data_IF_289403069580
#
_entry.id   IF_289403069580
#
_cell.length_a   1.000
_cell.length_b   1.000
_cell.length_c   1.000
_cell.angle_alpha   90.00
_cell.angle_beta   90.00
_cell.angle_gamma   90.00
#
_symmetry.space_group_name_H-M   'P 1'
#
loop_
_entity.id
_entity.type
_entity.pdbx_description
1 polymer ?
#
# COMPACT_ATOMS: atom_id res chain seq x y z
N UNK A 1 23.12 81.31 -24.05
CA UNK A 1 23.20 80.16 -24.83
C UNK A 1 22.87 79.02 -23.63
N UNK A 2 21.73 78.22 -24.42
CA UNK A 2 21.38 77.09 -23.76
C UNK A 2 20.53 76.92 -22.63
N UNK A 3 19.46 77.04 -22.51
CA UNK A 3 18.18 76.58 -22.28
C UNK A 3 17.99 75.21 -21.39
N UNK A 4 17.27 75.54 -20.09
CA UNK A 4 16.81 74.53 -19.36
C UNK A 4 15.80 73.32 -20.25
N UNK A 5 15.63 72.22 -20.25
CA UNK A 5 14.43 71.34 -20.64
C UNK A 5 13.93 70.91 -19.57
N UNK A 6 12.61 71.24 -19.02
CA UNK A 6 12.23 70.27 -18.31
C UNK A 6 11.60 68.93 -18.98
N UNK A 7 11.72 67.93 -18.99
CA UNK A 7 11.07 66.47 -18.89
C UNK A 7 9.73 65.95 -18.56
N UNK A 8 8.55 66.46 -19.03
CA UNK A 8 7.63 65.64 -17.89
C UNK A 8 7.26 64.84 -18.09
N UNK A 9 6.74 64.01 -17.48
CA UNK A 9 6.31 63.22 -16.92
C UNK A 9 4.89 62.66 -17.67
N UNK A 10 4.86 61.68 -19.02
CA UNK A 10 3.53 60.84 -19.25
C UNK A 10 3.99 59.50 -19.08
N UNK A 11 3.21 59.14 -17.99
CA UNK A 11 3.16 57.67 -17.91
C UNK A 11 1.91 57.66 -18.83
N UNK A 12 2.50 56.33 -19.69
CA UNK A 12 1.22 55.88 -20.52
C UNK A 12 0.77 54.71 -19.64
N UNK A 13 -0.24 54.71 -19.12
CA UNK A 13 -0.95 53.20 -18.06
C UNK A 13 -1.56 52.51 -20.10
N UNK A 14 -0.30 51.78 -20.28
CA UNK A 14 -1.00 50.24 -21.31
C UNK A 14 -1.59 49.10 -19.89
N UNK A 15 -2.93 49.37 -20.10
CA UNK A 15 -3.52 48.23 -19.12
C UNK A 15 -3.46 46.79 -20.59
N UNK A 16 -2.38 46.43 -19.99
CA UNK A 16 -2.42 45.05 -20.84
C UNK A 16 -3.35 44.04 -20.03
N UNK A 17 -4.78 44.01 -20.34
CA UNK A 17 -5.84 43.15 -19.76
C UNK A 17 -4.66 41.57 -19.81
N UNK A 18 -4.31 40.97 -18.66
CA UNK A 18 -4.16 40.22 -18.37
C UNK A 18 -5.20 39.07 -18.93
N UNK A 19 -5.63 38.64 -19.68
CA UNK A 19 -6.62 37.78 -19.83
C UNK A 19 -6.14 36.32 -18.80
N UNK A 20 -7.17 36.37 -17.99
CA UNK A 20 -7.01 35.49 -16.96
C UNK A 20 -7.81 33.93 -17.79
N UNK A 21 -6.44 33.13 -18.16
CA UNK A 21 -6.97 32.20 -18.84
C UNK A 21 -7.82 31.45 -17.23
N UNK A 22 -8.86 31.77 -17.05
CA UNK A 22 -9.67 30.74 -16.43
C UNK A 22 -9.52 29.38 -17.23
N UNK A 23 -8.75 28.64 -15.59
CA UNK A 23 -8.42 27.46 -16.32
C UNK A 23 -9.82 26.65 -15.67
N UNK A 24 -10.33 26.31 -16.29
CA UNK A 24 -11.68 25.50 -16.80
C UNK A 24 -11.79 24.48 -16.22
N UNK A 25 -11.56 24.17 -14.58
CA UNK A 25 -11.59 22.91 -13.96
C UNK A 25 -12.28 22.15 -14.63
N UNK A 26 -12.24 21.41 -15.45
CA UNK A 26 -12.66 20.23 -15.89
C UNK A 26 -12.87 19.51 -14.57
N UNK A 27 -13.83 19.59 -14.07
CA UNK A 27 -13.72 18.59 -12.57
C UNK A 27 -13.75 16.95 -12.84
N UNK A 28 -12.53 16.35 -12.81
CA UNK A 28 -12.68 15.42 -12.83
C UNK A 28 -13.41 14.11 -12.81
N UNK A 29 -14.22 14.20 -13.28
CA UNK A 29 -15.75 13.41 -13.87
C UNK A 29 -14.66 11.51 -13.91
N UNK A 30 -14.92 10.89 -12.69
CA UNK A 30 -14.77 9.43 -12.14
C UNK A 30 -16.28 8.87 -12.40
N UNK A 31 -15.74 7.95 -13.05
CA UNK A 31 -16.92 6.57 -13.73
C UNK A 31 -18.40 6.56 -12.22
N UNK A 32 -19.23 6.36 -12.21
CA UNK A 32 -20.35 6.01 -11.70
C UNK A 32 -19.64 4.92 -10.65
N UNK A 33 -19.94 4.56 -9.68
CA UNK A 33 -19.66 3.76 -8.83
C UNK A 33 -20.71 3.46 -7.54
N UNK A 34 -21.45 2.45 -7.07
CA UNK A 34 -22.38 1.69 -6.67
C UNK A 34 -21.65 1.76 -5.55
N UNK A 35 -21.89 2.37 -3.68
CA UNK A 35 -21.37 1.70 -2.84
C UNK A 35 -22.84 0.90 -2.02
N UNK A 36 -22.35 -0.01 -1.69
CA UNK A 36 -23.68 -0.55 -0.58
C UNK A 36 -22.72 -1.33 0.87
N UNK A 37 -23.24 -1.58 1.84
CA UNK A 37 -22.85 -2.35 3.08
C UNK A 37 -23.42 -3.71 3.05
N UNK A 38 -23.22 -4.83 3.20
CA UNK A 38 -24.08 -6.32 3.52
C UNK A 38 -24.47 -6.40 5.16
N UNK A 39 -25.00 -6.85 5.36
CA UNK A 39 -25.66 -6.70 6.79
C UNK A 39 -24.83 -7.32 7.17
N UNK A 40 -23.80 -8.35 7.21
CA UNK A 40 -22.81 -8.60 8.48
C UNK A 40 -21.53 -7.20 8.21
N UNK A 41 -21.55 -6.27 7.42
CA UNK A 41 -20.59 -4.84 7.71
C UNK A 41 -19.59 -4.87 6.27
N UNK A 42 -19.56 -6.10 5.44
CA UNK A 42 -19.00 -5.73 4.47
C UNK A 42 -18.93 -4.36 3.69
N UNK A 43 -18.08 -3.59 3.71
CA UNK A 43 -18.33 -2.48 1.93
C UNK A 43 -18.12 -2.87 1.08
N UNK A 44 -19.09 -2.85 0.02
CA UNK A 44 -19.11 -3.69 -1.38
C UNK A 44 -19.12 -1.84 -1.89
N UNK A 45 -17.88 -1.63 -3.12
CA UNK A 45 -18.24 -0.63 -3.90
C UNK A 45 -17.87 -1.40 -5.60
N UNK A 46 -18.90 -1.50 -6.41
CA UNK A 46 -19.07 -1.36 -7.52
C UNK A 46 -19.12 -0.45 -8.71
N UNK A 47 -18.05 -0.65 -9.76
CA UNK A 47 -18.02 0.00 -11.10
C UNK A 47 -17.88 -1.44 -12.11
N UNK A 48 -18.71 -1.09 -13.08
CA UNK A 48 -19.14 -1.49 -14.07
C UNK A 48 -18.17 -1.19 -15.54
N UNK A 49 -17.90 -1.77 -16.04
CA UNK A 49 -16.83 -1.72 -17.34
C UNK A 49 -16.71 -2.49 -18.12
N UNK A 50 -17.11 -2.25 -19.61
CA UNK A 50 -17.45 -3.47 -21.14
C UNK A 50 -16.40 -3.69 -21.50
N UNK A 51 -15.49 -2.39 -21.59
CA UNK A 51 -14.44 -2.45 -22.44
C UNK A 51 -13.65 -4.02 -22.58
N UNK A 52 -13.26 -4.42 -21.57
CA UNK A 52 -12.80 -5.85 -21.76
C UNK A 52 -13.26 -7.09 -20.69
N UNK A 53 -13.36 -7.96 -21.21
CA UNK A 53 -13.93 -9.20 -20.78
C UNK A 53 -13.37 -9.63 -19.41
N UNK A 54 -13.11 -8.66 -18.31
CA UNK A 54 -12.62 -9.38 -17.14
C UNK A 54 -12.78 -8.13 -15.85
N UNK A 55 -12.75 -8.91 -14.51
CA UNK A 55 -13.54 -8.78 -13.35
C UNK A 55 -12.51 -8.54 -12.38
N UNK A 56 -11.78 -7.56 -12.21
CA UNK A 56 -11.16 -7.10 -10.71
C UNK A 56 -11.58 -6.92 -9.74
N UNK A 57 -11.05 -7.79 -8.87
CA UNK A 57 -11.46 -7.45 -7.41
C UNK A 57 -10.21 -7.07 -6.44
N UNK A 58 -10.61 -5.92 -5.91
CA UNK A 58 -9.63 -5.80 -4.76
C UNK A 58 -9.92 -5.52 -3.46
N UNK A 59 -9.73 -6.32 -2.43
CA UNK A 59 -9.74 -6.44 -1.01
C UNK A 59 -9.31 -5.84 0.25
N UNK A 60 -9.61 -5.07 1.04
CA UNK A 60 -8.73 -4.13 1.99
C UNK A 60 -9.18 -4.27 3.33
N UNK A 61 -8.67 -4.88 4.40
CA UNK A 61 -8.64 -5.44 5.33
C UNK A 61 -8.05 -4.27 6.39
N UNK A 62 -8.58 -3.43 7.26
CA UNK A 62 -7.98 -2.20 7.87
C UNK A 62 -6.86 -2.84 9.12
N UNK A 63 -6.21 -3.58 9.00
CA UNK A 63 -5.22 -3.89 10.17
C UNK A 63 -3.88 -4.94 8.98
N UNK A 64 -2.75 -3.85 9.65
CA UNK A 64 -1.38 -4.25 9.12
C UNK A 64 -0.59 -4.53 9.96
N UNK A 65 0.80 -4.48 9.71
CA UNK A 65 1.95 -4.75 10.76
C UNK A 65 1.99 -4.23 11.62
N UNK A 66 1.40 -2.81 12.05
CA UNK A 66 1.45 -2.48 13.39
C UNK A 66 0.17 -3.02 14.29
N UNK A 67 -0.31 -3.59 13.84
CA UNK A 67 -0.91 -4.80 14.61
C UNK A 67 -0.11 -5.60 15.06
N UNK A 68 1.38 -6.06 14.67
CA UNK A 68 1.56 -7.35 15.29
C UNK A 68 1.90 -6.84 16.51
N UNK A 69 1.74 -8.30 17.23
CA UNK A 69 2.05 -8.31 18.74
C UNK A 69 3.67 -7.61 18.75
N UNK A 70 4.37 -7.03 20.12
CA UNK A 70 5.53 -7.04 20.00
C UNK A 70 6.31 -8.44 19.92
N UNK A 71 7.38 -8.01 19.53
CA UNK A 71 8.20 -9.38 19.34
C UNK A 71 7.66 -10.51 18.29
N UNK A 72 6.57 -10.31 17.50
CA UNK A 72 5.93 -11.16 16.68
C UNK A 72 5.93 -10.28 15.50
N UNK A 73 6.12 -9.37 15.02
CA UNK A 73 6.72 -8.52 14.16
C UNK A 73 6.75 -9.61 12.79
N UNK A 74 5.59 -9.01 11.36
CA UNK A 74 5.85 -9.99 10.49
C UNK A 74 4.29 -10.99 10.64
N UNK A 75 3.32 -11.19 11.47
CA UNK A 75 2.33 -12.17 11.57
C UNK A 75 1.14 -11.47 10.77
N UNK A 76 0.97 -9.96 10.60
CA UNK A 76 0.14 -9.60 9.57
C UNK A 76 0.32 -10.04 7.84
N UNK A 77 1.97 -9.69 8.01
CA UNK A 77 2.33 -10.13 6.52
C UNK A 77 2.63 -12.01 6.49
N UNK A 78 2.61 -12.93 7.67
CA UNK A 78 2.26 -14.26 7.19
C UNK A 78 1.07 -14.57 7.23
N UNK A 79 0.09 -13.77 7.76
CA UNK A 79 -1.28 -13.58 7.98
C UNK A 79 -1.59 -13.45 6.36
N UNK A 80 -1.46 -12.87 5.73
CA UNK A 80 -1.68 -12.59 4.21
C UNK A 80 -1.14 -13.19 3.13
N UNK A 81 -0.20 -13.90 3.58
CA UNK A 81 0.87 -14.70 2.62
C UNK A 81 0.58 -16.31 2.89
N UNK A 82 -0.49 -16.83 3.79
CA UNK A 82 -1.26 -17.74 4.44
C UNK A 82 -2.64 -18.35 3.40
N UNK A 83 -2.95 -17.00 3.62
CA UNK A 83 -4.28 -17.41 2.89
C UNK A 83 -4.68 -18.28 1.56
N UNK A 84 -3.92 -18.00 0.96
CA UNK A 84 -3.79 -18.95 -0.53
C UNK A 84 -3.19 -20.57 -0.12
N UNK A 85 -3.00 -20.51 1.23
CA UNK A 85 -2.11 -21.96 1.24
C UNK A 85 -3.17 -23.14 1.79
N UNK A 86 -4.27 -23.09 2.31
CA UNK A 86 -5.25 -23.88 2.31
C UNK A 86 -6.62 -23.14 2.96
N UNK A 87 -7.82 -23.95 2.35
CA UNK A 87 -8.65 -23.91 3.50
C UNK A 87 -9.77 -24.82 3.79
N UNK A 88 -10.80 -25.37 4.44
CA UNK A 88 -11.39 -26.07 4.39
C UNK A 88 -11.33 -27.55 3.70
N UNK A 89 -11.72 -26.48 2.37
CA UNK A 89 -12.41 -27.49 1.09
C UNK A 89 -11.17 -27.54 0.13
N UNK A 90 -9.81 -26.33 0.39
CA UNK A 90 -9.07 -26.54 -0.70
C UNK A 90 -7.60 -26.62 -0.28
N UNK A 91 -6.88 -27.90 -0.40
CA UNK A 91 -5.37 -27.82 -0.11
C UNK A 91 -4.72 -26.53 -0.91
N UNK A 92 -3.32 -25.52 -0.56
CA UNK A 92 -2.60 -24.90 -1.37
C UNK A 92 -2.38 -24.99 -2.77
N UNK A 93 -2.69 -26.56 -3.54
CA UNK A 93 -1.79 -26.55 -4.82
C UNK A 93 -3.45 -26.82 -5.70
N UNK A 94 -4.88 -27.42 -5.14
CA UNK A 94 -5.86 -26.73 -5.87
C UNK A 94 -6.17 -25.47 -6.10
N UNK A 95 -6.02 -24.50 -4.84
CA UNK A 95 -5.83 -23.36 -5.09
C UNK A 95 -5.37 -22.92 -6.33
N UNK A 96 -3.74 -22.81 -6.29
CA UNK A 96 -3.10 -22.82 -7.11
C UNK A 96 -3.70 -23.16 -8.67
N UNK A 97 -3.71 -24.66 -8.90
CA UNK A 97 -4.11 -25.28 -10.42
C UNK A 97 -5.65 -24.45 -10.59
N UNK A 98 -6.39 -24.63 -9.92
CA UNK A 98 -7.82 -23.79 -10.27
C UNK A 98 -7.40 -22.28 -10.64
N UNK A 99 -6.62 -21.34 -10.02
CA UNK A 99 -6.47 -20.06 -10.61
C UNK A 99 -5.99 -20.22 -11.76
N UNK A 100 -4.81 -21.10 -12.04
CA UNK A 100 -3.64 -20.87 -13.17
C UNK A 100 -4.89 -21.72 -14.29
N UNK A 101 -5.93 -22.69 -14.23
CA UNK A 101 -6.79 -23.15 -14.95
C UNK A 101 -7.84 -22.35 -15.56
N UNK A 102 -8.39 -21.33 -15.00
CA UNK A 102 -9.31 -20.12 -14.84
C UNK A 102 -8.58 -18.76 -15.70
N UNK A 103 -6.82 -18.98 -15.88
CA UNK A 103 -6.07 -17.85 -15.99
C UNK A 103 -6.51 -16.60 -15.19
N UNK A 104 -6.31 -16.99 -13.96
CA UNK A 104 -6.82 -16.17 -12.91
C UNK A 104 -5.63 -15.72 -11.85
N UNK A 105 -6.01 -14.70 -11.20
CA UNK A 105 -4.58 -14.24 -9.66
C UNK A 105 -5.37 -13.62 -8.77
N UNK A 106 -4.33 -14.11 -7.51
CA UNK A 106 -5.33 -13.61 -6.51
C UNK A 106 -3.82 -13.56 -5.84
N UNK A 107 -3.75 -12.18 -5.36
CA UNK A 107 -2.29 -12.01 -4.20
C UNK A 107 -2.67 -11.16 -3.13
N UNK A 108 -1.98 -11.38 -1.63
CA UNK A 108 -2.20 -10.52 -0.48
C UNK A 108 -0.81 -10.26 -0.05
N UNK A 109 -0.79 -8.53 0.76
CA UNK A 109 -0.03 -8.34 1.47
C UNK A 109 -0.05 -7.38 2.60
N UNK A 110 0.71 -7.42 3.16
CA UNK A 110 0.09 -6.46 4.60
C UNK A 110 1.47 -5.42 4.33
N UNK A 111 0.82 -4.13 4.58
CA UNK A 111 1.36 -2.91 4.61
C UNK A 111 1.33 -3.03 6.63
N UNK A 112 2.35 -1.39 6.54
CA UNK A 112 1.92 -0.94 7.98
C UNK A 112 0.51 -0.88 8.37
N UNK A 113 -0.63 -0.36 7.78
CA UNK A 113 -1.79 0.11 8.79
C UNK A 113 -2.75 -0.45 8.06
N UNK A 114 -3.03 -1.70 6.69
CA UNK A 114 -3.90 -2.11 6.08
C UNK A 114 -3.02 -3.71 5.51
N UNK A 115 -3.87 -4.47 5.10
CA UNK A 115 -3.66 -5.58 4.86
C UNK A 115 -4.53 -5.43 3.28
N UNK A 116 -3.74 -5.69 2.41
CA UNK A 116 -4.35 -5.61 0.49
C UNK A 116 -4.21 -6.42 -0.29
N UNK A 117 -5.59 -7.03 -0.84
CA UNK A 117 -4.89 -7.95 -2.27
C UNK A 117 -6.28 -7.87 -3.00
N UNK A 118 -5.68 -8.54 -4.25
CA UNK A 118 -6.32 -8.13 -5.32
C UNK A 118 -6.50 -9.27 -6.25
N UNK A 119 -7.66 -10.12 -6.72
CA UNK A 119 -8.13 -11.19 -7.63
C UNK A 119 -8.65 -10.67 -8.99
N UNK A 120 -7.90 -10.91 -10.11
CA UNK A 120 -8.88 -10.91 -11.34
C UNK A 120 -9.36 -11.94 -12.08
N UNK A 121 -10.31 -12.00 -12.77
CA UNK A 121 -10.79 -13.16 -13.26
C UNK A 121 -11.20 -13.00 -14.76
N UNK A 122 -11.48 -13.68 -15.29
CA UNK A 122 -12.24 -13.77 -16.88
C UNK A 122 -13.66 -13.49 -16.74
N UNK A 123 -14.69 -12.82 -17.42
CA UNK A 123 -16.23 -12.93 -16.90
C UNK A 123 -16.32 -14.10 -17.32
N UNK A 124 -16.53 -14.79 -18.00
CA UNK A 124 -16.62 -16.53 -18.38
C UNK A 124 -16.68 -16.90 -17.13
N UNK A 125 -15.46 -17.15 -16.27
CA UNK A 125 -15.10 -17.64 -15.21
C UNK A 125 -15.50 -17.02 -13.45
N UNK A 126 -15.98 -16.13 -13.84
CA UNK A 126 -16.43 -14.97 -12.53
C UNK A 126 -17.10 -15.96 -11.38
N UNK A 127 -18.44 -17.07 -11.66
CA UNK A 127 -18.81 -18.04 -10.61
C UNK A 127 -17.18 -18.62 -9.92
N UNK A 128 -16.32 -19.71 -11.11
CA UNK A 128 -15.58 -20.47 -9.91
C UNK A 128 -14.53 -19.21 -9.55
N UNK A 129 -13.87 -18.23 -9.79
CA UNK A 129 -13.47 -17.04 -9.59
C UNK A 129 -13.68 -16.64 -8.07
N UNK A 130 -14.92 -15.89 -7.98
CA UNK A 130 -15.70 -15.84 -6.70
C UNK A 130 -15.84 -16.70 -5.41
N UNK A 131 -16.40 -17.98 -6.01
CA UNK A 131 -15.96 -19.04 -5.00
C UNK A 131 -15.02 -19.14 -4.59
N UNK A 132 -13.42 -19.20 -5.37
CA UNK A 132 -12.34 -19.70 -4.74
C UNK A 132 -11.91 -18.32 -3.93
N UNK A 133 -12.10 -16.82 -4.47
CA UNK A 133 -12.28 -15.76 -3.35
C UNK A 133 -12.68 -15.62 -2.22
N UNK A 134 -13.77 -15.99 -1.90
CA UNK A 134 -15.00 -16.13 -1.14
C UNK A 134 -14.29 -17.80 -0.22
N UNK A 135 -13.83 -18.55 -0.50
CA UNK A 135 -13.16 -19.54 0.01
C UNK A 135 -12.15 -18.98 0.85
N UNK A 136 -10.94 -18.86 0.26
CA UNK A 136 -9.85 -18.28 0.55
C UNK A 136 -10.01 -16.91 1.69
N UNK A 137 -10.82 -16.65 1.62
CA UNK A 137 -11.07 -14.97 2.34
C UNK A 137 -11.86 -15.39 3.77
N UNK A 138 -12.98 -15.93 3.37
CA UNK A 138 -13.81 -16.47 4.60
C UNK A 138 -13.20 -17.52 5.39
N UNK A 139 -12.40 -18.95 4.71
CA UNK A 139 -12.39 -20.14 5.17
C UNK A 139 -11.02 -20.92 5.44
N UNK A 140 -9.64 -20.25 5.22
CA UNK A 140 -8.53 -19.86 5.68
C UNK A 140 -8.40 -21.17 6.93
N UNK A 141 -7.48 -22.39 6.77
CA UNK A 141 -7.46 -23.02 7.89
C UNK A 141 -5.85 -23.15 8.00
N UNK A 142 -4.63 -22.51 7.60
CA UNK A 142 -3.59 -22.17 8.16
C UNK A 142 -2.59 -23.41 8.18
N UNK A 143 -2.66 -24.25 7.07
CA UNK A 143 -2.02 -25.58 7.38
C UNK A 143 -0.46 -25.17 8.31
N UNK A 144 -0.05 -25.93 9.30
CA UNK A 144 1.68 -25.88 10.31
C UNK A 144 2.55 -26.13 9.25
N UNK A 145 2.80 -27.04 7.85
CA UNK A 145 3.90 -26.84 7.25
C UNK A 145 3.80 -26.04 6.09
N UNK A 146 2.82 -25.47 5.48
CA UNK A 146 2.96 -24.41 4.79
C UNK A 146 3.19 -22.88 5.97
N UNK A 147 3.03 -22.73 7.21
CA UNK A 147 3.07 -21.57 7.72
C UNK A 147 4.59 -21.67 7.80
N UNK A 148 5.13 -23.00 8.52
CA UNK A 148 6.51 -23.25 8.51
C UNK A 148 7.50 -23.20 7.36
N UNK A 149 6.60 -23.43 6.37
CA UNK A 149 7.69 -23.29 4.81
C UNK A 149 8.30 -21.79 4.33
N UNK A 150 5.96 -21.17 4.47
CA UNK A 150 6.53 -19.60 4.17
C UNK A 150 7.76 -18.90 5.31
N UNK A 151 7.69 -19.67 6.89
CA UNK A 151 8.47 -19.17 7.61
C UNK A 151 10.16 -19.10 7.11
N UNK A 152 10.03 -20.23 6.72
CA UNK A 152 11.68 -20.36 6.36
C UNK A 152 11.76 -19.38 5.02
N UNK A 153 10.90 -19.53 4.26
CA UNK A 153 11.44 -18.48 2.96
C UNK A 153 11.56 -17.57 3.29
N UNK A 154 10.79 -16.82 4.45
CA UNK A 154 10.92 -15.28 4.87
C UNK A 154 12.85 -15.34 5.42
N UNK A 155 12.84 -15.60 5.99
CA UNK A 155 14.16 -15.90 6.79
C UNK A 155 15.21 -15.85 5.60
N UNK A 156 14.96 -16.71 4.86
CA UNK A 156 16.13 -16.95 4.05
C UNK A 156 15.88 -15.61 2.63
N UNK A 157 14.96 -14.80 2.86
CA UNK A 157 14.75 -14.09 1.97
C UNK A 157 15.32 -12.72 2.64
N UNK A 158 15.09 -12.75 3.86
CA UNK A 158 15.81 -11.34 4.60
C UNK A 158 17.40 -11.98 4.78
N UNK A 159 17.55 -12.91 4.96
CA UNK A 159 19.29 -13.07 4.90
C UNK A 159 19.57 -12.74 3.36
N UNK A 160 19.07 -13.18 2.69
CA UNK A 160 19.67 -12.72 0.99
C UNK A 160 19.44 -11.28 0.76
N UNK A 161 18.78 -10.53 1.60
CA UNK A 161 18.16 -9.28 1.16
C UNK A 161 19.04 -8.42 1.71
N UNK A 162 20.13 -8.84 2.88
CA UNK A 162 21.14 -8.31 3.44
C UNK A 162 22.33 -8.32 3.20
N UNK A 163 22.39 -8.99 1.89
CA UNK A 163 23.61 -8.82 1.09
C UNK A 163 23.54 -7.78 -0.12
N UNK A 164 22.75 -7.17 -0.12
CA UNK A 164 22.20 -6.33 -1.04
C UNK A 164 21.72 -5.26 -0.20
N UNK A 165 22.80 -4.28 0.05
CA UNK A 165 22.60 -2.65 0.99
C UNK A 165 21.37 -2.28 0.44
N UNK A 166 21.16 -2.39 -0.54
CA UNK A 166 19.70 -1.61 -1.35
C UNK A 166 18.37 -1.86 -0.77
N UNK A 167 18.34 -3.19 -1.19
CA UNK A 167 17.51 -4.23 -0.11
C UNK A 167 17.19 -3.70 1.47
N UNK A 168 18.01 -3.75 2.22
CA UNK A 168 17.60 -3.65 3.51
C UNK A 168 17.77 -1.54 3.94
N UNK A 169 18.43 -1.03 3.46
CA UNK A 169 18.39 0.37 3.66
C UNK A 169 17.35 1.07 4.36
N UNK A 170 15.90 0.73 3.44
CA UNK A 170 14.48 1.37 4.38
C UNK A 170 14.08 0.67 5.90
N UNK A 171 14.56 -0.66 5.55
CA UNK A 171 13.76 -1.11 7.24
C UNK A 171 15.16 -0.48 8.24
N UNK A 172 16.20 -0.45 7.53
CA UNK A 172 17.26 -0.03 8.86
C UNK A 172 16.71 1.66 8.79
N UNK A 173 16.40 2.26 7.97
CA UNK A 173 16.13 3.75 8.13
C UNK A 173 15.04 3.89 9.02
N UNK A 174 13.94 2.95 8.71
CA UNK A 174 12.45 3.30 9.29
C UNK A 174 12.76 2.48 10.82
N UNK A 175 13.38 2.01 11.45
CA UNK A 175 14.08 1.55 12.58
C UNK A 175 14.31 2.66 13.22
N UNK A 176 15.46 3.19 12.64
CA UNK A 176 16.44 4.44 13.18
C UNK A 176 15.42 5.87 13.16
N UNK A 177 14.30 5.96 12.59
CA UNK A 177 13.75 6.85 12.53
C UNK A 177 12.96 6.71 13.47
N UNK A 178 11.87 5.79 13.42
CA UNK A 178 10.73 5.68 14.43
C UNK A 178 11.17 4.87 16.02
N UNK A 179 12.20 4.26 16.26
CA UNK A 179 12.54 3.61 17.26
C UNK A 179 11.66 2.50 17.56
N UNK A 180 10.86 2.70 18.94
CA UNK A 180 9.89 1.84 18.93
C UNK A 180 8.56 1.64 18.86
N UNK A 181 8.37 3.30 17.81
CA UNK A 181 6.92 3.30 17.32
C UNK A 181 6.60 2.43 16.35
N UNK A 182 5.32 1.73 16.16
CA UNK A 182 5.50 0.58 15.70
C UNK A 182 5.59 0.60 13.64
N UNK A 183 5.62 1.59 13.34
CA UNK A 183 6.18 2.11 12.17
C UNK A 183 7.60 2.07 12.28
N UNK A 184 8.76 1.81 13.03
CA UNK A 184 9.68 1.32 13.27
C UNK A 184 9.84 -0.29 12.98
N UNK A 185 9.06 -0.92 13.16
CA UNK A 185 9.00 -2.28 12.59
C UNK A 185 8.89 -2.69 11.79
N UNK A 186 9.68 -4.14 11.31
CA UNK A 186 9.39 -4.57 9.80
C UNK A 186 8.10 -5.20 9.32
N UNK A 187 7.75 -4.66 8.53
CA UNK A 187 6.15 -5.26 7.75
C UNK A 187 6.34 -6.54 7.62
N UNK A 188 7.24 -7.66 7.07
CA UNK A 188 7.74 -8.86 6.96
C UNK A 188 8.47 -9.58 8.39
N UNK A 189 8.60 -8.47 9.23
CA UNK A 189 9.72 -9.11 10.54
C UNK A 189 10.79 -9.24 10.05
N UNK A 190 11.54 -9.96 11.62
CA UNK A 190 13.00 -10.22 10.65
C UNK A 190 13.41 -11.66 11.22
N UNK A 191 14.26 -12.35 11.56
CA UNK A 191 15.25 -13.64 11.76
C UNK A 191 14.69 -13.90 13.19
N UNK A 192 14.53 -12.91 14.38
CA UNK A 192 14.13 -13.23 15.66
C UNK A 192 13.15 -13.41 15.74
N UNK A 193 11.90 -12.36 15.04
CA UNK A 193 10.54 -12.17 15.67
C UNK A 193 9.86 -13.43 14.67
N UNK A 194 10.69 -14.04 13.41
CA UNK A 194 9.94 -14.29 12.40
C UNK A 194 9.83 -16.16 13.02
N UNK A 195 11.21 -16.24 14.02
CA UNK A 195 11.09 -17.85 14.64
C UNK A 195 10.46 -18.19 15.68
N UNK A 196 9.60 -16.77 16.54
CA UNK A 196 8.56 -16.91 17.63
C UNK A 196 7.15 -16.83 17.06
N UNK A 197 7.04 -16.86 15.67
CA UNK A 197 5.76 -16.74 15.38
C UNK A 197 5.49 -18.62 15.53
N UNK A 198 4.08 -18.35 15.18
CA UNK A 198 3.43 -19.78 15.66
C UNK A 198 2.23 -19.69 14.35
N UNK A 199 1.87 -20.84 13.86
CA UNK A 199 0.54 -21.08 13.24
C UNK A 199 -1.12 -20.43 14.09
N UNK A 200 -0.76 -20.80 15.37
CA UNK A 200 -1.69 -19.93 16.35
C UNK A 200 -1.72 -18.52 16.29
N UNK A 201 -0.65 -18.22 16.44
CA UNK A 201 -0.14 -16.25 16.30
C UNK A 201 -1.14 -15.72 14.99
N UNK A 202 -0.86 -16.82 13.94
CA UNK A 202 -1.16 -16.07 12.33
C UNK A 202 -2.63 -16.61 12.08
N UNK A 203 -3.83 -17.84 13.12
CA UNK A 203 -5.16 -17.85 13.51
C UNK A 203 -5.54 -16.56 14.17
N UNK A 204 -4.88 -16.69 15.26
CA UNK A 204 -5.58 -15.31 16.24
C UNK A 204 -5.80 -13.77 15.50
N UNK A 205 -4.27 -13.70 14.98
CA UNK A 205 -4.87 -12.43 14.05
C UNK A 205 -6.07 -12.10 12.93
N UNK A 206 -5.72 -13.38 12.32
CA UNK A 206 -6.56 -13.50 11.19
C UNK A 206 -8.27 -13.22 12.24
N UNK A 207 -8.46 -14.11 12.92
CA UNK A 207 -9.47 -13.79 13.71
C UNK A 207 -9.84 -12.34 14.62
N UNK A 208 -8.85 -11.70 14.76
CA UNK A 208 -9.16 -10.63 15.14
C UNK A 208 -9.47 -9.45 14.56
N UNK A 209 -8.73 -9.78 12.90
CA UNK A 209 -8.80 -8.19 12.24
C UNK A 209 -9.41 -8.90 11.19
N UNK A 210 -9.35 -10.04 10.42
CA UNK A 210 -10.39 -10.48 8.96
C UNK A 210 -11.30 -10.66 9.44
N UNK A 211 -12.55 -9.80 9.94
CA UNK A 211 -13.72 -9.20 10.02
C UNK A 211 -14.46 -8.59 9.17
N UNK A 212 -16.06 -8.82 8.27
CA UNK A 212 -16.84 -8.40 7.29
C UNK A 212 -17.32 -6.78 7.80
N UNK A 213 -16.84 -6.43 9.16
CA UNK A 213 -17.13 -4.68 9.69
C UNK A 213 -15.99 -3.97 8.96
N UNK A 214 -14.56 -4.79 9.26
CA UNK A 214 -13.35 -4.37 8.79
C UNK A 214 -12.28 -4.49 7.57
N UNK A 215 -13.79 -4.79 6.41
CA UNK A 215 -13.40 -4.59 5.08
C UNK A 215 -13.81 -3.96 4.18
N UNK A 216 -13.27 -4.09 3.22
CA UNK A 216 -13.42 -2.96 1.96
C UNK A 216 -13.31 -3.99 1.07
N UNK A 217 -14.26 -4.53 0.02
CA UNK A 217 -14.27 -4.98 -1.40
C UNK A 217 -14.62 -4.29 -2.24
N UNK A 218 -13.98 -4.08 -3.17
CA UNK A 218 -13.74 -2.95 -4.79
C UNK A 218 -14.16 -4.11 -5.70
N UNK A 219 -14.87 -3.91 -6.40
CA UNK A 219 -15.20 -5.29 -7.92
C UNK A 219 -15.43 -3.81 -8.76
N UNK A 220 -14.89 -4.21 -9.77
CA UNK A 220 -14.53 -3.11 -11.33
C UNK A 220 -14.03 -4.33 -12.38
N UNK A 221 -15.10 -4.14 -13.63
CA UNK A 221 -15.15 -4.84 -14.84
C UNK A 221 -16.37 -5.31 -15.40
N UNK A 222 -16.08 -6.20 -16.47
CA UNK A 222 -17.30 -6.67 -17.20
C UNK A 222 -18.43 -7.52 -16.29
N UNK A 223 -19.59 -6.74 -15.45
CA UNK A 223 -20.13 -7.64 -14.89
C UNK A 223 -21.78 -7.13 -15.04
N UNK A 224 -22.97 -7.54 -14.68
CA UNK A 224 -24.22 -6.74 -14.45
C UNK A 224 -24.27 -5.92 -12.73
N UNK A 225 -24.22 -5.23 -12.35
CA UNK A 225 -24.43 -5.26 -10.69
C UNK A 225 -25.34 -5.76 -9.86
N UNK A 226 -26.27 -5.40 -10.86
CA UNK A 226 -27.18 -6.21 -9.64
C UNK A 226 -27.33 -7.90 -9.54
N UNK A 227 -26.86 -8.72 -10.66
CA UNK A 227 -25.96 -9.80 -10.50
C UNK A 227 -24.64 -10.05 -9.64
N UNK A 228 -23.75 -9.02 -9.74
CA UNK A 228 -22.67 -9.18 -8.73
C UNK A 228 -23.11 -8.87 -7.20
N UNK A 229 -23.69 -7.73 -7.30
CA UNK A 229 -24.41 -7.49 -6.39
C UNK A 229 -25.34 -8.89 -5.08
N UNK A 230 -25.70 -9.61 -5.49
CA UNK A 230 -26.61 -10.87 -5.12
C UNK A 230 -25.44 -11.87 -5.42
N UNK A 231 -24.54 -12.10 -5.90
CA UNK A 231 -23.41 -13.07 -5.77
C UNK A 231 -23.00 -12.41 -4.57
N UNK A 232 -21.95 -11.67 -4.65
CA UNK A 232 -21.47 -10.50 -3.73
C UNK A 232 -22.22 -11.23 -2.17
N UNK A 233 -23.47 -10.93 -2.20
CA UNK A 233 -24.04 -10.95 -0.55
C UNK A 233 -24.58 -12.59 -0.46
N UNK A 234 -24.35 -13.41 -1.18
CA UNK A 234 -24.84 -15.33 -1.30
C UNK A 234 -23.53 -15.14 -0.66
N UNK A 235 -22.21 -15.08 -1.51
CA UNK A 235 -20.78 -15.90 -0.81
C UNK A 235 -20.40 -14.77 0.59
N UNK A 236 -20.25 -13.44 0.45
CA UNK A 236 -19.43 -12.11 1.58
C UNK A 236 -20.46 -12.68 2.59
N UNK A 237 -21.85 -12.55 2.43
CA UNK A 237 -22.84 -12.27 3.56
C UNK A 237 -22.77 -13.17 4.78
N UNK A 238 -22.44 -14.10 4.10
CA UNK A 238 -22.03 -16.14 5.12
C UNK A 238 -20.82 -15.68 6.08
N UNK A 239 -20.09 -14.57 5.61
CA UNK A 239 -18.89 -14.56 6.66
C UNK A 239 -19.23 -13.62 8.10
N UNK A 240 -19.21 -14.53 8.73
CA UNK A 240 -20.13 -14.09 10.36
C UNK A 240 -19.80 -13.11 11.02
N UNK A 241 -20.56 -12.07 11.06
CA UNK A 241 -20.49 -10.61 11.70
C UNK A 241 -19.51 -10.69 13.15
N UNK A 242 -18.29 -9.96 12.82
CA UNK A 242 -17.15 -9.92 14.14
C UNK A 242 -17.21 -8.09 14.14
N UNK A 243 -16.55 -7.56 15.17
CA UNK A 243 -15.93 -6.45 15.42
C UNK A 243 -14.73 -6.77 15.35
N UNK A 244 -13.87 -6.22 14.92
CA UNK A 244 -12.27 -5.79 15.39
C UNK A 244 -12.07 -4.76 15.91
N UNK A 245 -10.97 -4.81 17.60
CA UNK A 245 -10.40 -3.55 17.72
C UNK A 245 -9.92 -3.03 16.93
N UNK A 246 -10.18 -1.37 17.43
CA UNK A 246 -8.83 -0.09 17.11
C UNK A 246 -7.61 -0.38 16.83
N UNK A 247 -6.91 -0.26 16.15
CA UNK A 247 -5.08 -0.42 16.10
C UNK A 247 -5.38 1.64 16.79
N UNK A 248 -5.05 1.35 17.79
CA UNK A 248 -4.19 2.74 18.14
C UNK A 248 -2.54 2.78 17.79
N UNK A 249 -2.29 3.95 17.67
CA UNK A 249 -1.17 3.96 17.20
C UNK A 249 -0.33 5.32 18.15
N UNK A 250 0.05 4.93 19.03
CA UNK A 250 1.36 6.34 19.74
C UNK A 250 1.62 7.65 18.65
N UNK A 251 1.49 8.55 19.61
CA UNK A 251 2.09 9.56 18.78
C UNK A 251 3.45 9.43 18.52
N UNK A 252 3.73 10.08 16.87
CA UNK A 252 5.23 9.54 16.64
C UNK A 252 6.04 10.85 17.61
N UNK A 253 7.42 10.16 17.89
CA UNK A 253 7.87 11.91 18.38
C UNK A 253 8.90 12.47 17.14
N UNK A 254 8.88 13.34 17.37
CA UNK A 254 9.33 14.74 16.59
C UNK A 254 11.04 14.34 16.81
N UNK A 255 11.83 14.26 15.33
CA UNK A 255 13.32 13.94 16.03
C UNK A 255 13.85 15.44 15.61
N UNK A 256 14.67 15.74 16.37
CA UNK A 256 15.52 16.85 16.44
C UNK A 256 16.96 16.78 16.59
N UNK A 257 17.67 17.77 15.80
CA UNK A 257 18.95 17.76 15.77
C UNK A 257 19.73 17.01 14.24
N UNK A 258 20.97 16.59 14.53
CA UNK A 258 21.16 15.79 13.32
C UNK A 258 21.50 14.34 13.92
N UNK A 259 20.81 13.89 13.34
CA UNK A 259 21.31 12.14 13.31
C UNK A 259 21.92 11.71 12.52
N UNK A 260 23.01 10.62 12.05
CA UNK A 260 23.09 9.38 11.24
C UNK A 260 23.47 8.24 12.41
N UNK A 261 23.31 7.12 10.87
CA UNK A 261 23.08 5.73 11.63
C UNK A 261 24.03 5.28 10.13
N UNK A 262 25.10 4.66 10.10
CA UNK A 262 26.25 4.60 9.27
C UNK A 262 26.06 2.66 9.40
N UNK A 263 25.72 2.13 8.81
CA UNK A 263 26.18 0.51 8.58
C UNK A 263 27.08 0.41 7.29
N UNK A 264 28.28 -0.33 8.26
CA UNK A 264 29.22 -0.81 7.26
C UNK A 264 29.01 -1.83 6.54
N UNK A 265 29.15 -1.93 5.15
CA UNK A 265 28.91 -3.06 4.30
C UNK A 265 30.05 -3.01 3.72
N UNK A 266 31.57 -3.81 3.72
CA UNK A 266 32.82 -3.77 3.07
C UNK A 266 32.45 -4.37 1.68
N UNK A 267 31.90 -5.14 1.37
CA UNK A 267 31.23 -5.93 0.56
C UNK A 267 30.76 -4.81 -0.60
N UNK A 268 29.97 -3.97 -0.17
CA UNK A 268 29.49 -3.25 -1.30
C UNK A 268 29.82 -2.65 -2.27
N UNK A 269 29.76 -2.52 -3.83
CA UNK A 269 30.49 -2.04 -4.42
C UNK A 269 29.90 -0.36 -4.59
N UNK A 270 28.27 -0.35 -3.75
CA UNK A 270 27.82 1.16 -3.71
C UNK A 270 27.46 1.92 -2.70
N UNK A 271 27.32 3.05 -2.37
CA UNK A 271 26.92 3.49 -1.00
C UNK A 271 25.65 4.26 -1.40
N UNK A 272 24.71 3.55 -0.52
CA UNK A 272 23.29 4.09 -0.44
C UNK A 272 23.04 4.97 0.21
N UNK A 273 22.22 5.88 0.65
CA UNK A 273 21.79 7.37 1.45
C UNK A 273 20.41 6.89 1.73
N UNK A 274 20.21 7.41 2.80
CA UNK A 274 18.24 8.05 2.98
C UNK A 274 18.53 9.14 3.84
N UNK A 275 17.55 10.16 3.40
CA UNK A 275 17.99 11.27 4.05
C UNK A 275 16.30 11.68 4.68
N UNK A 276 15.76 11.49 5.95
CA UNK A 276 14.45 11.90 5.95
C UNK A 276 14.28 12.40 7.32
N UNK A 277 12.92 12.71 7.34
CA UNK A 277 12.20 13.04 9.04
C UNK A 277 10.63 12.67 9.05
N UNK A 278 10.47 12.45 10.17
CA UNK A 278 8.84 12.52 10.75
C UNK A 278 8.06 13.73 9.84
N UNK A 279 7.58 12.75 8.40
CA UNK A 279 6.46 13.40 7.34
C UNK A 279 5.36 14.30 7.74
N UNK A 280 4.17 14.27 7.48
CA UNK A 280 3.22 14.57 7.11
C UNK A 280 1.84 13.29 7.72
N UNK A 281 1.15 13.07 8.19
CA UNK A 281 0.21 12.40 8.45
C UNK A 281 -1.09 11.86 7.27
N UNK A 282 -1.52 10.84 7.11
CA UNK A 282 -2.40 10.36 5.54
C UNK A 282 -3.36 11.75 5.42
N UNK A 283 -4.12 12.14 6.83
CA UNK A 283 -4.84 13.12 6.84
C UNK A 283 -4.68 14.80 6.54
N UNK A 284 -3.52 14.51 6.94
CA UNK A 284 -3.26 16.62 6.65
C UNK A 284 -3.72 16.60 5.28
N UNK A 285 -4.24 18.22 5.27
CA UNK A 285 -5.38 18.90 4.53
C UNK A 285 -4.49 19.19 3.14
N UNK A 286 -3.25 19.55 3.24
CA UNK A 286 -2.25 19.97 2.27
C UNK A 286 -1.23 18.68 1.36
N UNK A 287 -2.18 17.59 1.67
CA UNK A 287 -0.97 16.27 1.49
C UNK A 287 -0.59 16.53 -0.37
N UNK A 288 -2.31 16.84 -0.92
CA UNK A 288 -2.03 16.80 -2.32
C UNK A 288 -1.12 17.82 -3.04
N UNK A 289 -0.99 18.94 -2.40
CA UNK A 289 -0.46 20.42 -2.23
C UNK A 289 1.02 19.46 -2.42
N UNK A 290 1.44 18.83 -1.52
CA UNK A 290 2.95 17.96 -0.94
C UNK A 290 3.19 17.67 -1.76
N UNK A 291 2.18 16.79 -1.90
CA UNK A 291 2.90 15.41 -3.17
C UNK A 291 2.93 16.37 -5.25
N UNK A 292 1.83 17.63 -5.07
CA UNK A 292 2.42 18.22 -5.97
C UNK A 292 3.79 18.73 -6.43
N UNK A 293 4.60 19.39 -4.75
CA UNK A 293 5.77 19.89 -4.99
C UNK A 293 6.42 18.91 -4.93
N UNK A 294 6.62 17.88 -3.80
CA UNK A 294 6.71 17.05 -4.45
C UNK A 294 7.58 16.06 -5.90
N UNK A 295 6.59 15.96 -7.04
CA UNK A 295 6.72 15.45 -7.72
C UNK A 295 8.08 16.24 -8.83
N UNK A 296 7.71 17.43 -8.39
CA UNK A 296 8.88 18.83 -8.92
C UNK A 296 10.20 18.28 -8.81
N UNK A 297 10.43 18.49 -6.74
CA UNK A 297 11.52 18.37 -6.38
C UNK A 297 11.97 16.91 -6.75
N UNK A 298 11.58 15.69 -6.56
CA UNK A 298 12.50 14.10 -6.84
C UNK A 298 11.33 13.35 -6.84
N UNK A 299 10.10 13.23 -6.98
CA UNK A 299 8.86 12.50 -7.43
C UNK A 299 9.00 11.32 -8.75
N UNK A 300 9.72 12.32 -9.67
CA UNK A 300 9.77 11.89 -11.03
C UNK A 300 11.37 11.88 -11.12
N UNK A 301 11.67 11.18 -12.57
CA UNK A 301 13.19 10.69 -12.93
C UNK A 301 13.11 12.07 -13.47
N UNK A 302 13.18 13.00 -13.89
CA UNK A 302 12.96 14.33 -14.31
C UNK A 302 13.03 15.52 -13.39
N UNK A 303 13.20 14.65 -12.41
CA UNK A 303 12.63 16.07 -11.30
C UNK A 303 14.14 16.58 -10.87
N UNK A 304 13.90 18.28 -10.11
CA UNK A 304 15.23 18.71 -9.92
C UNK A 304 16.44 17.94 -9.09
N UNK A 305 15.88 17.50 -8.34
CA UNK A 305 17.03 16.67 -7.25
C UNK A 305 17.79 15.11 -8.40
N UNK A 306 17.22 14.87 -9.22
CA UNK A 306 17.63 14.10 -10.37
C UNK A 306 18.43 14.75 -10.94
N UNK A 307 17.89 15.70 -11.40
CA UNK A 307 18.70 16.83 -12.75
C UNK A 307 19.68 17.08 -12.21
N UNK A 308 19.88 17.51 -10.66
CA UNK A 308 21.31 18.07 -10.08
C UNK A 308 22.24 17.08 -10.03
N UNK A 309 22.05 15.79 -9.28
CA UNK A 309 22.76 15.15 -8.93
C UNK A 309 23.12 13.50 -9.97
N UNK A 310 22.47 13.54 -10.71
CA UNK A 310 22.77 12.70 -11.65
C UNK A 310 23.04 13.31 -13.02
N UNK A 311 22.22 13.66 -13.58
CA UNK A 311 22.40 14.38 -14.79
C UNK A 311 23.38 15.61 -15.17
N UNK A 312 23.32 16.66 -14.52
CA UNK A 312 24.28 17.84 -14.23
C UNK A 312 25.73 17.17 -13.80
N UNK A 313 25.61 16.59 -12.57
CA UNK A 313 27.70 16.20 -11.99
C UNK A 313 27.54 14.79 -12.17
N UNK A 314 26.90 13.79 -12.53
CA UNK A 314 27.15 12.44 -12.56
C UNK A 314 27.20 11.83 -11.27
N UNK A 315 27.28 12.39 -9.86
CA UNK A 315 27.57 12.26 -8.86
C UNK A 315 26.69 10.75 -8.00
N UNK A 316 25.52 10.38 -8.67
CA UNK A 316 24.70 9.26 -8.44
C UNK A 316 24.11 8.63 -9.54
N UNK A 317 23.35 7.49 -9.56
CA UNK A 317 22.95 6.96 -10.51
C UNK A 317 21.48 6.98 -10.42
N UNK A 318 21.13 7.61 -9.37
CA UNK A 318 19.54 8.66 -9.28
C UNK A 318 19.67 9.19 -7.80
N UNK A 319 18.68 10.04 -7.48
CA UNK A 319 17.81 10.76 -6.64
C UNK A 319 16.26 10.86 -6.72
N UNK A 320 15.88 10.78 -5.89
CA UNK A 320 14.59 10.55 -5.47
C UNK A 320 14.22 11.29 -3.96
N UNK A 321 13.12 11.79 -4.10
CA UNK A 321 12.11 11.70 -3.13
C UNK A 321 10.55 11.46 -2.61
N UNK A 322 10.30 11.23 -1.68
CA UNK A 322 9.00 10.35 -1.29
C UNK A 322 8.23 11.02 0.30
N UNK A 323 7.01 11.65 -0.03
CA UNK A 323 6.41 10.89 1.48
C UNK A 323 5.68 10.04 1.21
N UNK A 324 5.95 9.08 2.59
CA UNK A 324 5.02 8.13 2.89
C UNK A 324 3.57 8.31 3.40
N UNK A 325 2.47 7.65 3.29
CA UNK A 325 1.26 7.85 3.20
C UNK A 325 0.60 6.81 4.58
N UNK A 326 1.07 7.08 5.78
CA UNK A 326 0.98 6.16 6.67
C UNK A 326 0.15 6.30 7.35
N UNK A 327 -0.75 6.27 8.15
CA UNK A 327 -1.84 6.94 9.31
C UNK A 327 -1.36 8.18 10.22
N UNK A 328 -0.11 8.23 10.33
CA UNK A 328 0.42 8.93 11.75
C UNK A 328 1.40 9.67 10.95
#
# INVERSE_FOLDING_TARGET
>A
MKRLFAFSLFVLMALGSVAHVGAQESALKLPPYKKLKLKNGVTVLLMEQHEVPIINFGFIIRAGSVADPAGKEGVASMTAGLLRKGTKARTANQISSELDFIGGQLVANATFDYTAGTAEFMKKDIGKGLDLLADVMLNPIFPSDEAAKLQRQRVDGIKAAKDEAQGVIGAYFDAYLYGKHPYGRSTNGNELSLATITRDDVAKFYQTYYTPANTILAVVGDFNPAEMEQALTDKFGAWPARTSPAVALPEVMSVTGKRLLLIDKPDSTQTFYRIGNVGIPRTNADRVFIEVVNTLFGGRFTSMLNSELRIKTGLTYGARSAFDQRKA
#
